data_IF_595774626773
#
_entry.id   IF_595774626773
#
_cell.length_a   1.000
_cell.length_b   1.000
_cell.length_c   1.000
_cell.angle_alpha   90.00
_cell.angle_beta   90.00
_cell.angle_gamma   90.00
#
_symmetry.space_group_name_H-M   'P 1'
#
loop_
_entity.id
_entity.type
_entity.pdbx_description
1 polymer ?
#
# COMPACT_ATOMS: atom_id res chain seq x y z
N UNK A 1 -14.60 -7.25 6.84
CA UNK A 1 -13.85 -7.66 6.04
C UNK A 1 -12.39 -7.33 6.47
N UNK A 2 -11.41 -8.36 7.02
CA UNK A 2 -10.27 -8.55 7.58
C UNK A 2 -8.88 -9.03 6.08
N UNK A 3 -7.51 -8.59 6.64
CA UNK A 3 -6.54 -8.86 5.30
C UNK A 3 -6.77 -10.36 4.80
N UNK A 4 -6.88 -11.15 6.05
CA UNK A 4 -6.99 -12.61 5.48
C UNK A 4 -8.19 -12.87 4.11
N UNK A 5 -8.91 -12.30 4.96
CA UNK A 5 -10.27 -12.54 3.56
C UNK A 5 -10.26 -12.10 2.14
N UNK A 6 -9.22 -10.44 2.03
CA UNK A 6 -8.83 -9.90 0.67
C UNK A 6 -7.83 -10.58 0.47
N UNK A 7 -7.02 -11.19 1.06
CA UNK A 7 -5.74 -11.99 0.74
C UNK A 7 -5.59 -12.85 -0.77
N UNK A 8 -6.31 -14.19 -0.97
CA UNK A 8 -6.36 -14.86 -1.69
C UNK A 8 -6.69 -14.01 -2.99
N UNK A 9 -8.09 -12.94 -3.22
CA UNK A 9 -8.30 -12.37 -4.45
C UNK A 9 -7.03 -11.21 -4.79
N UNK A 10 -6.61 -10.53 -3.48
CA UNK A 10 -5.59 -9.48 -3.87
C UNK A 10 -4.18 -10.18 -4.37
N UNK A 11 -3.87 -11.82 -3.70
CA UNK A 11 -2.91 -12.64 -4.44
C UNK A 11 -3.29 -12.83 -6.06
N UNK A 12 -4.25 -13.34 -6.19
CA UNK A 12 -4.45 -13.77 -7.65
C UNK A 12 -4.15 -12.78 -8.22
N UNK A 13 -4.91 -11.50 -8.23
CA UNK A 13 -4.79 -9.91 -8.87
C UNK A 13 -3.23 -9.26 -9.11
N UNK A 14 -2.58 -9.58 -8.23
CA UNK A 14 -1.02 -9.46 -8.24
C UNK A 14 0.09 -10.42 -9.26
N UNK A 15 -0.81 -11.97 -9.25
CA UNK A 15 0.14 -13.18 -10.06
C UNK A 15 -0.29 -12.80 -11.15
N UNK A 16 -1.67 -12.16 -11.66
CA UNK A 16 -2.11 -11.99 -13.29
C UNK A 16 -1.25 -10.68 -13.88
N UNK A 17 -1.14 -9.82 -13.05
CA UNK A 17 -0.26 -7.95 -13.09
C UNK A 17 0.82 -8.66 -13.75
N UNK A 18 1.48 -9.30 -12.79
CA UNK A 18 2.84 -9.53 -12.61
C UNK A 18 3.53 -10.26 -13.94
N UNK A 19 2.22 -11.36 -14.53
CA UNK A 19 2.32 -12.45 -15.11
C UNK A 19 3.38 -13.21 -14.29
N UNK A 20 3.32 -13.89 -13.02
CA UNK A 20 4.40 -14.71 -11.94
C UNK A 20 3.02 -16.08 -11.81
N UNK A 21 3.81 -16.97 -10.88
CA UNK A 21 2.82 -18.09 -10.33
C UNK A 21 2.37 -17.49 -9.04
N UNK A 22 1.10 -17.67 -8.94
CA UNK A 22 0.60 -17.38 -7.48
C UNK A 22 1.53 -17.57 -6.40
N UNK A 23 1.82 -19.31 -6.30
CA UNK A 23 3.08 -19.52 -5.39
C UNK A 23 4.15 -18.82 -5.21
N UNK A 24 4.68 -18.24 -5.91
CA UNK A 24 5.70 -16.87 -5.34
C UNK A 24 5.10 -15.88 -4.57
N UNK A 25 4.25 -15.41 -4.66
CA UNK A 25 3.60 -13.92 -3.88
C UNK A 25 3.19 -14.59 -2.24
N UNK A 26 3.86 -14.25 -1.45
CA UNK A 26 3.66 -13.85 -0.27
C UNK A 26 3.38 -12.88 0.58
N UNK A 27 2.49 -13.01 1.58
CA UNK A 27 2.06 -11.23 2.47
C UNK A 27 3.06 -10.49 2.66
N UNK A 28 4.64 -11.07 2.89
CA UNK A 28 5.36 -9.77 3.04
C UNK A 28 6.33 -9.97 2.14
N UNK A 29 5.88 -10.42 0.31
CA UNK A 29 6.77 -9.84 -0.47
C UNK A 29 6.30 -8.40 -0.66
N UNK A 30 7.12 -7.85 -1.65
CA UNK A 30 7.50 -6.35 -1.97
C UNK A 30 6.90 -6.62 -3.07
N UNK A 31 6.01 -5.61 -3.63
CA UNK A 31 5.45 -5.72 -4.95
C UNK A 31 7.00 -5.52 -6.07
N UNK A 32 7.23 -3.96 -6.10
CA UNK A 32 8.42 -3.53 -6.54
C UNK A 32 9.79 -4.08 -6.06
N UNK A 33 10.01 -4.16 -5.10
CA UNK A 33 11.57 -4.63 -4.67
C UNK A 33 11.49 -5.95 -4.51
N UNK A 34 10.60 -7.14 -4.76
CA UNK A 34 10.26 -8.42 -4.11
C UNK A 34 10.05 -8.93 -5.86
N UNK A 35 9.22 -8.56 -6.07
CA UNK A 35 8.29 -9.13 -7.42
C UNK A 35 8.80 -8.53 -8.67
N UNK A 36 9.79 -7.68 -8.31
CA UNK A 36 10.14 -6.60 -10.14
C UNK A 36 8.94 -5.85 -10.42
N UNK A 37 7.82 -5.33 -9.94
CA UNK A 37 6.69 -4.44 -10.24
C UNK A 37 6.97 -3.42 -11.05
N UNK A 38 6.56 -2.62 -11.87
CA UNK A 38 7.09 -1.70 -12.49
C UNK A 38 5.90 -0.46 -12.18
N UNK A 39 6.60 0.46 -12.13
CA UNK A 39 5.13 2.10 -11.69
C UNK A 39 4.35 1.72 -12.59
N UNK A 40 4.06 1.16 -13.77
CA UNK A 40 2.55 0.89 -14.44
C UNK A 40 2.07 -0.04 -14.08
N UNK A 41 2.90 -1.52 -13.59
CA UNK A 41 1.95 -2.57 -12.60
C UNK A 41 1.36 -2.31 -11.58
N UNK A 42 2.14 -1.30 -10.76
CA UNK A 42 1.20 -0.64 -9.78
C UNK A 42 -0.04 0.05 -10.00
N UNK A 43 0.11 0.75 -10.92
CA UNK A 43 -1.83 1.44 -11.49
C UNK A 43 -2.45 0.51 -12.05
N UNK A 44 -1.85 -0.31 -12.92
CA UNK A 44 -2.73 -1.58 -13.11
C UNK A 44 -3.50 -2.52 -11.92
N UNK A 45 -2.55 -2.82 -11.16
CA UNK A 45 -2.78 -3.53 -9.80
C UNK A 45 -3.81 -2.82 -9.32
N UNK A 46 -3.74 -1.65 -8.83
CA UNK A 46 -4.39 -0.74 -7.81
C UNK A 46 -6.14 -0.39 -8.97
N UNK A 47 -6.01 0.08 -10.26
CA UNK A 47 -7.25 -0.57 -11.26
C UNK A 47 -8.14 -2.14 -11.10
N UNK A 48 -7.47 -3.07 -10.85
CA UNK A 48 -7.77 -4.68 -10.61
C UNK A 48 -8.06 -4.22 -9.72
N UNK A 49 -7.66 -4.48 -8.58
CA UNK A 49 -8.33 -4.39 -6.81
C UNK A 49 -9.51 -3.34 -7.23
N UNK A 50 -9.58 -1.74 -7.34
CA UNK A 50 -10.59 -1.04 -7.43
C UNK A 50 -11.85 -1.94 -7.93
N UNK A 51 -11.68 -2.36 -9.56
CA UNK A 51 -12.60 -3.24 -10.04
C UNK A 51 -13.18 -4.42 -9.26
N UNK A 52 -11.89 -5.14 -8.85
CA UNK A 52 -13.07 -6.50 -8.08
C UNK A 52 -13.67 -6.34 -6.64
N UNK A 53 -12.82 -5.39 -6.13
CA UNK A 53 -13.36 -5.06 -4.30
C UNK A 53 -14.57 -3.81 -4.86
N UNK A 54 -15.03 -3.40 -6.13
CA UNK A 54 -15.95 -2.28 -6.35
C UNK A 54 -15.65 -0.71 -5.66
N UNK A 55 -14.31 -1.04 -5.00
CA UNK A 55 -13.85 0.20 -4.40
C UNK A 55 -13.01 1.34 -4.95
N UNK A 56 -12.57 2.59 -4.34
CA UNK A 56 -11.86 3.70 -5.58
C UNK A 56 -11.23 4.07 -4.67
N UNK A 57 -10.05 3.80 -4.92
CA UNK A 57 -7.93 4.14 -4.62
C UNK A 57 -8.26 5.07 -5.12
N UNK A 58 -8.00 6.79 -4.71
CA UNK A 58 -7.46 8.01 -5.06
C UNK A 58 -5.98 7.84 -5.18
N UNK A 59 -5.43 8.36 -6.49
CA UNK A 59 -3.84 8.46 -6.44
C UNK A 59 -2.83 9.32 -5.38
N UNK A 60 -2.80 8.90 -4.81
CA UNK A 60 -1.82 9.53 -3.62
C UNK A 60 -2.51 8.67 -2.14
N UNK A 61 -3.57 8.00 -2.22
CA UNK A 61 -4.45 7.14 -1.26
C UNK A 61 -3.41 6.58 -0.34
N UNK A 62 -2.30 6.06 -0.86
CA UNK A 62 -1.93 5.12 -0.38
C UNK A 62 -0.22 6.13 0.43
N UNK A 63 -0.46 6.97 -0.43
CA UNK A 63 0.64 8.05 0.55
C UNK A 63 -0.10 9.08 2.08
N UNK A 64 -1.06 8.97 1.49
CA UNK A 64 -1.67 9.52 2.70
C UNK A 64 -2.18 8.55 3.77
N UNK A 65 -2.32 7.74 3.52
CA UNK A 65 -2.92 7.15 4.83
C UNK A 65 -1.29 6.30 5.20
N UNK A 66 -0.19 6.35 4.60
CA UNK A 66 0.55 5.93 5.09
C UNK A 66 1.21 7.23 5.92
N UNK A 67 1.52 8.49 5.50
CA UNK A 67 1.07 9.69 6.49
C UNK A 67 0.20 9.63 7.77
N UNK A 68 -0.50 9.48 7.48
CA UNK A 68 -1.95 9.50 8.19
C UNK A 68 -2.27 11.04 8.40
N UNK A 69 -2.36 11.34 9.88
CA UNK A 69 -2.63 12.65 10.37
C UNK A 69 -1.41 13.91 10.32
N UNK A 70 -0.41 13.30 9.45
CA UNK A 70 0.71 14.26 10.04
C UNK A 70 0.31 15.48 8.86
N UNK A 71 0.70 16.57 8.90
CA UNK A 71 0.44 17.30 7.99
C UNK A 71 2.00 17.42 6.39
N UNK A 72 2.30 17.40 5.58
CA UNK A 72 3.16 17.23 4.35
C UNK A 72 4.36 17.94 4.96
N UNK A 73 4.42 19.37 5.61
CA UNK A 73 6.06 19.86 6.16
C UNK A 73 6.30 19.06 7.76
N UNK A 74 5.35 18.52 7.90
CA UNK A 74 5.72 17.46 9.11
C UNK A 74 6.31 15.99 8.47
N UNK A 75 5.84 15.18 7.77
CA UNK A 75 5.85 14.34 7.25
C UNK A 75 6.98 14.39 6.33
N UNK A 76 7.38 15.45 5.20
CA UNK A 76 8.29 15.41 4.58
C UNK A 76 8.76 17.13 4.16
N UNK A 77 10.39 17.01 4.19
CA UNK A 77 10.98 17.94 4.01
C UNK A 77 12.14 18.35 2.54
N UNK A 78 11.48 19.02 1.53
CA UNK A 78 12.17 18.78 0.29
C UNK A 78 12.26 17.16 -0.35
N UNK A 79 11.06 16.53 -0.05
CA UNK A 79 11.01 15.40 -0.90
C UNK A 79 12.26 13.72 -0.07
N UNK A 80 12.47 14.17 1.28
CA UNK A 80 13.06 13.87 2.27
C UNK A 80 11.73 13.48 3.69
N UNK A 81 11.70 12.25 4.01
CA UNK A 81 10.75 11.81 5.16
C UNK A 81 11.52 12.10 5.76
N UNK A 82 10.97 13.03 7.11
CA UNK A 82 11.32 13.06 8.20
C UNK A 82 11.40 12.40 9.49
N UNK A 83 12.11 12.34 10.95
CA UNK A 83 11.92 11.23 12.07
C UNK A 83 10.67 10.62 12.44
N UNK A 84 9.74 11.90 12.10
CA UNK A 84 8.32 11.94 12.39
C UNK A 84 7.17 11.22 11.49
N UNK A 85 7.69 11.45 10.11
CA UNK A 85 7.09 11.20 9.01
C UNK A 85 7.41 9.57 8.92
N UNK A 86 9.04 9.35 9.22
CA UNK A 86 9.78 7.77 9.20
C UNK A 86 8.11 6.97 10.52
N UNK A 87 8.47 7.51 11.68
CA UNK A 87 7.30 6.67 12.48
C UNK A 87 5.91 6.63 11.92
N UNK A 88 5.59 7.51 11.51
CA UNK A 88 3.83 7.44 11.21
C UNK A 88 4.26 6.50 10.06
N UNK A 89 4.84 6.28 9.30
CA UNK A 89 5.08 5.04 7.87
C UNK A 89 5.31 3.68 8.86
N UNK A 90 5.98 3.60 9.79
CA UNK A 90 6.84 2.24 10.23
C UNK A 90 5.76 1.84 11.22
N UNK A 91 4.14 2.53 11.40
CA UNK A 91 3.25 2.20 12.24
C UNK A 91 2.14 1.92 11.30
N UNK A 92 2.23 2.63 9.99
CA UNK A 92 1.36 2.02 9.13
C UNK A 92 1.72 0.90 8.53
N UNK A 93 2.96 0.39 8.12
CA UNK A 93 3.45 -0.19 7.62
C UNK A 93 4.51 -1.25 8.30
N UNK A 94 3.69 -1.81 9.60
CA UNK A 94 3.70 -2.44 10.90
C UNK A 94 4.17 -4.12 10.47
N UNK A 95 3.99 -4.52 9.16
CA UNK A 95 4.63 -6.00 8.25
C UNK A 95 5.57 -6.06 7.74
N UNK A 96 6.52 -4.35 7.94
CA UNK A 96 7.75 -3.97 6.88
C UNK A 96 8.98 -4.09 8.23
N UNK A 97 9.85 -4.66 8.47
CA UNK A 97 10.75 -4.79 9.56
C UNK A 97 11.57 -3.08 9.62
N UNK A 98 11.94 -2.88 10.72
CA UNK A 98 12.20 -1.66 11.06
C UNK A 98 13.63 -1.26 10.28
N UNK A 99 14.52 -1.87 9.87
CA UNK A 99 15.88 -2.65 9.23
C UNK A 99 15.69 -1.63 7.29
N UNK A 100 14.16 -1.73 7.22
CA UNK A 100 14.10 -1.07 5.59
C UNK A 100 13.96 0.32 5.75
N UNK A 101 13.61 0.58 6.88
CA UNK A 101 13.54 2.26 7.15
C UNK A 101 14.72 3.03 7.44
N UNK A 102 15.17 3.38 6.42
CA UNK A 102 16.74 4.62 6.45
C UNK A 102 16.39 5.54 6.78
N UNK A 103 16.88 6.21 7.65
CA UNK A 103 17.21 7.75 7.96
C UNK A 103 17.39 8.61 6.32
N UNK A 104 16.76 9.56 6.13
CA UNK A 104 16.60 10.50 5.05
C UNK A 104 16.11 9.46 3.86
N UNK A 105 15.20 8.46 3.84
CA UNK A 105 14.71 7.96 2.99
C UNK A 105 13.75 9.31 2.22
N UNK A 106 13.77 9.06 0.37
CA UNK A 106 13.10 9.42 0.15
C UNK A 106 11.64 9.24 -0.02
N UNK A 107 10.40 10.30 -0.38
CA UNK A 107 9.05 9.51 -0.48
C UNK A 107 9.15 8.99 -1.70
N UNK A 108 9.65 9.02 -2.74
CA UNK A 108 9.76 8.29 -3.76
C UNK A 108 10.13 6.75 -3.95
N UNK A 109 10.61 6.40 -2.85
CA UNK A 109 11.10 5.20 -2.53
C UNK A 109 9.77 4.72 -1.35
N UNK A 110 9.09 5.42 -0.76
CA UNK A 110 7.94 5.03 -0.32
C UNK A 110 7.12 3.57 -1.15
N UNK A 111 6.77 3.69 -1.85
CA UNK A 111 5.91 2.77 -2.79
C UNK A 111 7.21 1.05 -3.03
N UNK A 112 8.74 1.70 -2.67
CA UNK A 112 9.57 0.39 -2.54
C UNK A 112 9.12 -0.19 -1.40
N UNK A 113 8.63 -0.06 -0.25
CA UNK A 113 8.71 -0.82 0.82
C UNK A 113 7.10 -1.54 1.02
N UNK A 114 5.98 -1.02 -0.56
CA UNK A 114 4.61 -1.50 -0.23
C UNK A 114 5.03 -3.36 -0.17
N UNK A 115 4.42 -3.91 0.59
CA UNK A 115 4.09 -5.42 0.48
C UNK A 115 2.81 -6.20 0.47
N UNK A 116 2.54 -6.94 0.12
CA UNK A 116 1.33 -7.11 -0.68
C UNK A 116 0.74 -7.30 0.67
N UNK A 117 0.54 -7.66 2.38
CA UNK A 117 -0.17 -7.25 2.69
C UNK A 117 -0.34 -5.58 3.38
N UNK A 118 0.39 -4.30 2.59
CA UNK A 118 -0.18 -3.51 2.41
C UNK A 118 -1.06 -3.49 1.55
N UNK A 119 -1.42 -3.92 0.52
CA UNK A 119 -2.58 -4.26 -0.37
C UNK A 119 -3.37 -4.51 0.17
N UNK A 120 -3.42 -5.39 0.59
CA UNK A 120 -4.50 -6.05 1.06
C UNK A 120 -5.03 -5.04 2.84
N UNK A 121 -4.52 -4.36 3.54
CA UNK A 121 -4.61 -3.89 4.27
C UNK A 121 -5.56 -2.43 3.72
N UNK A 122 -5.07 -2.04 2.55
CA UNK A 122 -5.75 -1.24 1.89
C UNK A 122 -6.93 -0.90 0.89
N UNK A 123 -7.03 -2.32 0.83
CA UNK A 123 -8.24 -2.74 0.01
C UNK A 123 -9.65 -2.52 1.56
N UNK A 124 -9.02 -3.30 2.48
CA UNK A 124 -9.64 -3.45 3.52
C UNK A 124 -10.61 -2.03 4.53
N UNK A 125 -9.16 -1.24 4.25
CA UNK A 125 -9.51 0.27 4.66
C UNK A 125 -10.73 0.89 3.61
N UNK A 126 -10.25 1.13 2.20
CA UNK A 126 -11.28 2.07 1.43
C UNK A 126 -12.52 0.83 1.31
N UNK A 127 -12.70 -0.63 1.48
CA UNK A 127 -14.17 -1.28 1.82
C UNK A 127 -14.84 -0.51 3.05
N UNK A 128 -14.27 -0.50 4.10
CA UNK A 128 -14.68 0.17 5.27
C UNK A 128 -15.52 1.55 5.31
N UNK A 129 -13.88 2.34 4.62
CA UNK A 129 -14.20 3.74 4.29
C UNK A 129 -16.27 4.15 3.19
N UNK A 130 -15.91 3.05 2.43
CA UNK A 130 -17.29 3.27 1.55
C UNK A 130 -18.65 2.82 2.07
N UNK A 131 -18.18 1.83 3.13
CA UNK A 131 -19.42 1.54 3.79
C UNK A 131 -19.99 2.62 4.94
N UNK A 132 -18.87 2.96 5.63
CA UNK A 132 -19.35 4.66 6.60
C UNK A 132 -19.68 5.95 5.34
N UNK A 133 -18.98 5.85 4.19
CA UNK A 133 -19.81 6.86 3.38
C UNK A 133 -20.99 6.91 2.86
N UNK A 134 -21.21 5.64 2.57
CA UNK A 134 -22.88 5.04 2.14
C UNK A 134 -24.16 5.49 2.94
N UNK A 135 -23.54 5.40 4.42
CA UNK A 135 -24.45 5.21 5.33
C UNK A 135 -25.22 6.80 5.71
N UNK A 136 -24.27 7.38 5.36
CA UNK A 136 -25.02 9.51 5.39
C UNK A 136 -25.73 10.22 4.66
N UNK A 137 -27.07 9.05 3.43
CA UNK A 137 -27.34 9.33 3.17
C UNK A 137 -28.92 9.00 3.25
#
# INVERSE_FOLDING_TARGET
MNVADVYPKVREIVADVLVIDVEEISLNSRLIADLGAESIDFLDLVFQLEKEFKIKIPRGQLEKNARGDLAEDEFEKGGIITEKGLKVLQNYLSEVPAEQFKPNMKVNEIPMLFTIETFCKLVVAAVKEQQTAGSEA
#
